data_IF_850493319520
#
_entry.id   IF_850493319520
#
_cell.length_a   1.000
_cell.length_b   1.000
_cell.length_c   1.000
_cell.angle_alpha   90.00
_cell.angle_beta   90.00
_cell.angle_gamma   90.00
#
_symmetry.space_group_name_H-M   'P 1'
#
loop_
_entity.id
_entity.type
_entity.pdbx_description
1 polymer ?
#
# COMPACT_ATOMS: atom_id res chain seq x y z
N UNK A 1 -8.62 -66.75 60.96
CA UNK A 1 -8.80 -67.55 60.94
C UNK A 1 -7.80 -68.52 59.88
N UNK A 2 -6.81 -68.72 59.90
CA UNK A 2 -6.12 -70.56 59.92
C UNK A 2 -6.50 -71.16 59.51
N UNK A 3 -5.18 -71.13 58.34
CA UNK A 3 -5.15 -72.49 57.65
C UNK A 3 -3.43 -72.88 57.14
N UNK A 4 -2.46 -73.28 57.73
CA UNK A 4 -1.55 -73.74 57.26
C UNK A 4 -2.02 -75.21 56.48
N UNK A 5 -1.09 -75.51 55.67
CA UNK A 5 -1.08 -76.37 54.77
C UNK A 5 0.76 -76.76 54.66
N UNK A 6 1.50 -77.46 55.18
CA UNK A 6 2.53 -78.07 54.95
C UNK A 6 2.63 -79.15 53.77
N UNK A 7 3.89 -79.04 52.84
CA UNK A 7 3.87 -79.71 51.85
C UNK A 7 5.21 -80.09 52.43
N UNK A 8 5.44 -81.60 51.34
CA UNK A 8 7.01 -82.29 52.02
C UNK A 8 8.35 -82.14 51.47
N UNK A 9 9.71 -82.63 51.93
CA UNK A 9 11.02 -81.74 51.94
C UNK A 9 11.43 -83.00 51.05
N UNK A 10 12.05 -82.53 49.58
CA UNK A 10 12.81 -84.05 49.01
C UNK A 10 14.15 -83.73 49.25
N UNK A 11 14.37 -85.12 49.59
CA UNK A 11 16.13 -85.70 49.21
C UNK A 11 16.86 -85.43 48.85
N UNK A 12 17.82 -85.03 49.68
CA UNK A 12 19.24 -84.41 48.88
C UNK A 12 19.89 -86.16 48.15
N UNK A 13 20.44 -86.32 46.76
CA UNK A 13 21.31 -86.91 46.60
C UNK A 13 22.65 -86.82 46.47
N UNK A 14 23.73 -87.38 46.24
CA UNK A 14 24.89 -86.56 46.10
C UNK A 14 25.71 -86.40 44.97
N UNK A 15 25.79 -85.72 44.16
CA UNK A 15 26.86 -85.33 42.93
C UNK A 15 28.15 -86.04 43.06
N UNK A 16 28.45 -86.77 42.18
CA UNK A 16 29.16 -87.54 41.99
C UNK A 16 30.60 -86.75 41.53
N UNK A 17 31.94 -86.27 41.61
CA UNK A 17 32.93 -85.41 41.48
C UNK A 17 33.11 -85.45 39.79
N UNK A 18 32.99 -86.44 39.37
CA UNK A 18 32.53 -86.22 37.80
C UNK A 18 32.36 -85.35 36.90
N UNK A 19 31.10 -84.89 37.45
CA UNK A 19 30.44 -83.92 36.92
C UNK A 19 30.58 -82.18 37.22
N UNK A 20 31.50 -82.18 38.32
CA UNK A 20 32.01 -81.17 38.93
C UNK A 20 33.48 -80.48 37.93
N UNK A 21 34.11 -81.62 37.24
CA UNK A 21 35.33 -81.23 36.28
C UNK A 21 34.83 -80.90 34.73
N UNK A 22 33.52 -81.77 34.10
CA UNK A 22 32.91 -80.90 33.26
C UNK A 22 32.45 -79.48 32.88
N UNK A 23 31.72 -79.08 34.30
CA UNK A 23 31.36 -77.99 34.31
C UNK A 23 32.31 -76.58 34.69
N UNK A 24 33.50 -77.06 35.01
CA UNK A 24 34.72 -76.02 35.26
C UNK A 24 35.66 -75.64 33.92
N UNK A 25 35.49 -77.01 32.83
CA UNK A 25 36.01 -76.69 31.55
C UNK A 25 35.07 -76.06 30.73
N UNK A 26 34.15 -76.06 30.85
CA UNK A 26 32.97 -75.09 30.14
C UNK A 26 33.29 -73.92 30.40
N UNK A 27 32.77 -73.50 31.62
CA UNK A 27 33.37 -71.79 32.40
C UNK A 27 34.25 -71.20 31.72
N UNK A 28 35.55 -71.73 31.24
CA UNK A 28 36.94 -71.20 30.72
C UNK A 28 36.91 -71.27 29.33
N UNK A 29 35.95 -71.95 28.19
CA UNK A 29 35.58 -71.30 27.11
C UNK A 29 34.44 -70.14 26.95
N UNK A 30 33.84 -69.61 27.86
CA UNK A 30 32.93 -68.24 27.56
C UNK A 30 33.10 -67.59 27.40
N UNK A 31 34.54 -67.17 28.36
CA UNK A 31 34.91 -66.01 29.40
C UNK A 31 36.15 -65.15 28.14
N UNK A 32 36.56 -66.12 27.06
CA UNK A 32 37.07 -65.05 26.07
C UNK A 32 36.67 -64.53 24.52
N UNK A 33 35.36 -64.67 24.71
CA UNK A 33 34.73 -64.22 23.36
C UNK A 33 34.00 -62.42 23.91
N UNK A 34 34.09 -62.00 24.93
CA UNK A 34 33.30 -60.77 24.94
C UNK A 34 34.90 -59.49 24.83
N UNK A 35 35.31 -59.94 23.27
CA UNK A 35 35.75 -58.38 22.99
C UNK A 35 34.77 -57.66 22.48
N UNK A 36 34.78 -56.13 23.68
CA UNK A 36 34.10 -54.95 23.65
C UNK A 36 34.51 -54.39 22.22
N UNK A 37 34.01 -54.89 20.82
CA UNK A 37 34.01 -53.78 20.19
C UNK A 37 34.12 -51.83 20.61
N UNK A 38 35.04 -51.40 20.31
CA UNK A 38 34.98 -50.17 21.05
C UNK A 38 33.93 -49.48 19.73
N UNK A 39 33.17 -48.28 20.27
CA UNK A 39 31.70 -47.93 19.27
C UNK A 39 32.72 -47.35 18.55
N UNK A 40 32.26 -47.65 17.81
CA UNK A 40 33.33 -46.47 16.32
C UNK A 40 33.17 -45.45 15.89
N UNK A 41 34.28 -44.73 15.97
CA UNK A 41 34.65 -43.34 16.40
C UNK A 41 33.51 -42.30 15.61
N UNK A 42 32.79 -41.76 16.95
CA UNK A 42 31.61 -40.74 16.18
C UNK A 42 32.31 -39.54 15.13
N UNK A 43 32.00 -40.22 14.22
CA UNK A 43 32.05 -39.47 12.54
C UNK A 43 31.55 -38.17 13.10
N UNK A 44 32.51 -36.82 13.05
CA UNK A 44 32.61 -35.45 13.25
C UNK A 44 31.68 -34.87 12.55
N UNK A 45 30.41 -34.13 12.90
CA UNK A 45 29.37 -33.97 12.45
C UNK A 45 29.87 -32.72 11.23
N UNK A 46 29.50 -32.77 10.27
CA UNK A 46 29.83 -31.75 9.04
C UNK A 46 28.63 -31.08 9.12
N UNK A 47 28.85 -29.26 9.34
CA UNK A 47 28.38 -28.37 9.11
C UNK A 47 28.49 -27.05 8.45
N UNK A 48 27.70 -26.15 7.50
CA UNK A 48 27.75 -25.14 6.86
C UNK A 48 27.86 -24.26 7.87
N UNK A 49 28.68 -23.07 7.34
CA UNK A 49 28.76 -21.94 8.38
C UNK A 49 29.09 -20.75 7.70
N UNK A 50 28.35 -19.66 8.50
CA UNK A 50 28.18 -18.31 7.40
C UNK A 50 29.06 -17.02 9.02
N UNK A 51 29.52 -16.06 8.43
CA UNK A 51 29.72 -15.20 9.21
C UNK A 51 29.18 -14.35 9.89
N UNK A 52 28.85 -14.09 11.16
CA UNK A 52 28.08 -12.83 11.76
C UNK A 52 28.79 -11.47 11.09
N UNK A 53 27.72 -10.72 10.38
CA UNK A 53 28.52 -9.41 9.15
C UNK A 53 27.72 -8.24 11.04
N UNK A 54 28.73 -7.61 10.98
CA UNK A 54 28.50 -6.32 11.60
C UNK A 54 28.85 -4.81 10.42
N UNK A 55 27.51 -4.23 10.62
CA UNK A 55 27.52 -3.37 9.44
C UNK A 55 26.11 -2.97 9.37
N UNK A 56 26.01 -1.55 8.71
CA UNK A 56 24.63 -0.58 8.68
C UNK A 56 23.77 -1.35 8.20
N UNK A 57 22.54 -1.58 8.44
CA UNK A 57 21.51 -2.37 8.48
C UNK A 57 20.18 -0.94 8.54
N UNK A 58 19.04 -0.99 7.52
CA UNK A 58 18.31 0.30 7.60
C UNK A 58 16.95 -0.69 7.93
N UNK A 59 16.62 -0.16 9.26
CA UNK A 59 15.07 -0.70 9.49
C UNK A 59 13.94 -0.08 8.69
N UNK A 60 13.54 -0.91 7.77
CA UNK A 60 12.45 -0.94 7.12
C UNK A 60 11.35 -1.35 6.92
N UNK A 61 9.82 -0.64 7.24
CA UNK A 61 8.91 -0.97 7.21
C UNK A 61 8.24 -1.22 6.08
N UNK A 62 7.44 -2.41 5.83
CA UNK A 62 6.38 -2.82 4.34
C UNK A 62 5.36 -2.90 5.02
N UNK A 63 4.31 -2.16 3.88
CA UNK A 63 3.26 -1.82 4.28
C UNK A 63 2.60 -1.54 2.77
N UNK A 64 1.13 -2.56 2.65
CA UNK A 64 0.24 -2.09 1.71
C UNK A 64 -0.58 -0.55 1.55
N UNK A 65 -0.10 -0.46 0.31
CA UNK A 65 -0.68 1.29 0.02
C UNK A 65 -1.33 1.58 -0.80
N UNK A 66 -2.31 2.29 -0.75
CA UNK A 66 -3.44 2.82 -1.97
C UNK A 66 -3.04 3.97 -2.47
N UNK A 67 -3.04 4.35 -3.74
CA UNK A 67 -2.53 5.64 -4.49
C UNK A 67 -4.12 6.32 -4.50
N UNK A 68 -3.88 7.72 -4.06
CA UNK A 68 -5.04 8.58 -4.19
C UNK A 68 -4.42 9.83 -4.71
N UNK A 69 -5.62 10.72 -5.63
CA UNK A 69 -5.52 11.92 -5.68
C UNK A 69 -5.06 13.04 -5.12
N UNK A 70 -4.07 13.85 -5.26
CA UNK A 70 -3.71 14.88 -4.45
C UNK A 70 -4.88 15.75 -3.74
N UNK A 71 -5.74 15.87 -4.78
CA UNK A 71 -6.72 16.69 -4.47
C UNK A 71 -8.32 16.23 -5.47
N UNK A 72 -9.46 16.18 -5.17
CA UNK A 72 -10.67 15.68 -5.71
C UNK A 72 -11.59 16.25 -5.83
N UNK A 73 -12.08 16.95 -6.81
CA UNK A 73 -13.72 17.87 -7.06
C UNK A 73 -14.46 17.47 -7.89
N UNK A 74 -15.91 17.30 -7.15
CA UNK A 74 -16.58 16.98 -7.80
C UNK A 74 -17.43 18.43 -8.93
N UNK A 75 -17.76 18.77 -9.59
CA UNK A 75 -17.90 19.89 -10.73
C UNK A 75 -19.16 19.80 -11.05
N UNK A 76 -20.12 20.29 -10.75
CA UNK A 76 -21.92 20.53 -10.02
C UNK A 76 -22.46 21.90 -10.91
N UNK A 77 -23.18 21.77 -11.58
CA UNK A 77 -24.17 23.07 -12.27
C UNK A 77 -24.54 23.87 -10.84
N UNK A 78 -24.32 25.48 -10.86
CA UNK A 78 -24.39 26.24 -9.98
C UNK A 78 -25.96 26.93 -10.12
N UNK A 79 -26.33 26.71 -11.73
CA UNK A 79 -27.50 27.45 -12.41
C UNK A 79 -27.85 26.08 -13.10
N UNK A 80 -29.43 26.07 -12.81
CA UNK A 80 -30.64 25.28 -13.55
C UNK A 80 -30.60 25.44 -15.29
N UNK A 81 -30.52 24.19 -15.86
CA UNK A 81 -30.97 24.98 -17.60
C UNK A 81 -30.36 23.96 -18.30
N UNK A 82 -30.69 23.52 -19.68
CA UNK A 82 -30.04 23.01 -20.74
C UNK A 82 -28.89 23.15 -20.82
N UNK A 83 -27.91 21.68 -20.98
CA UNK A 83 -26.67 21.95 -21.59
C UNK A 83 -26.59 21.53 -22.65
N UNK A 84 -25.66 22.88 -23.23
CA UNK A 84 -25.60 22.93 -24.74
C UNK A 84 -24.96 22.43 -24.94
N UNK A 85 -23.42 22.29 -24.33
CA UNK A 85 -22.34 22.42 -24.57
C UNK A 85 -21.27 21.27 -23.91
N UNK A 86 -20.22 20.31 -24.20
CA UNK A 86 -19.64 20.10 -23.33
C UNK A 86 -18.39 20.52 -24.39
N UNK A 87 -17.26 20.61 -23.39
CA UNK A 87 -15.94 21.46 -24.19
C UNK A 87 -14.37 20.83 -24.00
N UNK A 88 -14.86 19.42 -23.48
CA UNK A 88 -13.91 18.25 -23.14
C UNK A 88 -14.41 16.96 -23.29
N UNK A 89 -12.99 16.16 -23.51
CA UNK A 89 -13.54 14.66 -23.82
C UNK A 89 -13.07 14.12 -22.15
N UNK A 90 -13.84 12.91 -21.67
CA UNK A 90 -13.67 11.93 -20.84
C UNK A 90 -12.51 11.38 -20.75
N UNK A 91 -11.57 11.55 -19.43
CA UNK A 91 -9.97 11.37 -19.38
C UNK A 91 -9.02 12.32 -19.57
N UNK A 92 -9.49 13.41 -20.44
CA UNK A 92 -8.69 14.89 -20.53
C UNK A 92 -8.21 15.50 -19.51
N UNK A 93 -6.71 15.88 -19.63
CA UNK A 93 -6.22 16.44 -18.83
C UNK A 93 -6.93 18.38 -19.07
N UNK A 94 -7.33 18.73 -17.94
CA UNK A 94 -7.93 20.11 -17.94
C UNK A 94 -6.91 21.22 -17.32
N UNK A 95 -6.96 22.26 -17.50
CA UNK A 95 -6.32 23.35 -16.76
C UNK A 95 -7.49 24.25 -16.00
N UNK A 96 -6.98 24.37 -14.64
CA UNK A 96 -7.61 25.50 -13.35
C UNK A 96 -8.02 26.94 -14.49
N UNK A 97 -9.66 27.17 -14.84
CA UNK A 97 -10.26 28.23 -15.24
C UNK A 97 -10.88 27.67 -16.89
N UNK A 98 -10.34 26.71 -17.31
CA UNK A 98 -10.87 26.15 -18.74
C UNK A 98 -12.32 25.72 -18.54
N UNK A 99 -12.91 26.04 -19.71
CA UNK A 99 -14.78 25.88 -19.81
C UNK A 99 -14.61 24.03 -19.93
N UNK A 100 -15.72 23.67 -19.18
CA UNK A 100 -16.04 22.91 -19.42
C UNK A 100 -17.51 22.40 -19.79
N UNK A 101 -18.46 22.88 -19.32
CA UNK A 101 -19.51 22.82 -19.88
C UNK A 101 -20.44 24.33 -20.03
N UNK A 102 -20.96 24.33 -21.03
CA UNK A 102 -22.35 26.01 -21.10
C UNK A 102 -23.40 25.39 -20.82
N UNK A 103 -24.33 25.76 -20.05
CA UNK A 103 -25.13 26.09 -20.03
C UNK A 103 -26.07 27.08 -20.72
N UNK A 104 -27.58 26.43 -21.40
CA UNK A 104 -28.19 28.02 -21.95
C UNK A 104 -28.29 29.57 -21.09
N UNK A 105 -27.67 29.90 -21.68
CA UNK A 105 -27.72 31.52 -21.05
C UNK A 105 -28.09 32.30 -21.26
N UNK A 106 -29.46 31.74 -22.66
CA UNK A 106 -30.32 33.03 -23.48
C UNK A 106 -31.17 33.88 -21.81
N UNK A 107 -31.97 32.90 -21.01
CA UNK A 107 -32.97 32.99 -19.73
C UNK A 107 -32.09 34.16 -19.23
N UNK A 108 -30.90 33.97 -18.63
CA UNK A 108 -30.16 34.20 -17.81
C UNK A 108 -29.56 35.79 -18.26
N UNK A 109 -29.45 36.04 -19.41
CA UNK A 109 -29.03 37.38 -20.39
C UNK A 109 -30.30 37.77 -20.60
N UNK A 110 -31.47 37.39 -20.91
CA UNK A 110 -33.08 38.48 -20.79
C UNK A 110 -32.99 39.00 -19.33
N UNK A 111 -33.24 38.10 -18.39
CA UNK A 111 -33.04 38.63 -16.94
C UNK A 111 -32.26 39.89 -17.00
N UNK A 112 -31.00 39.55 -17.28
CA UNK A 112 -29.45 40.74 -16.86
C UNK A 112 -30.39 42.09 -17.51
N UNK A 113 -30.77 41.30 -18.68
CA UNK A 113 -31.19 42.79 -19.43
C UNK A 113 -32.63 43.72 -18.80
N UNK A 114 -33.19 42.76 -18.54
CA UNK A 114 -34.69 43.77 -17.77
C UNK A 114 -34.20 44.46 -16.52
N UNK A 115 -33.37 43.54 -15.62
CA UNK A 115 -33.07 44.34 -14.59
C UNK A 115 -31.80 45.48 -14.48
N UNK A 116 -30.69 45.52 -15.46
CA UNK A 116 -29.93 46.65 -15.99
C UNK A 116 -30.86 47.33 -16.77
N UNK A 117 -32.13 47.76 -17.11
CA UNK A 117 -33.19 48.45 -17.44
C UNK A 117 -33.99 49.27 -16.43
N UNK A 118 -34.10 48.68 -15.49
CA UNK A 118 -34.84 49.22 -14.29
C UNK A 118 -34.06 49.90 -13.94
N UNK A 119 -32.56 49.42 -13.24
CA UNK A 119 -31.58 50.48 -12.79
C UNK A 119 -31.14 51.75 -13.28
N UNK A 120 -31.12 51.64 -14.63
CA UNK A 120 -30.86 52.51 -15.79
C UNK A 120 -32.25 53.71 -15.83
N UNK A 121 -33.39 53.24 -15.85
CA UNK A 121 -35.06 54.20 -15.35
C UNK A 121 -34.47 54.80 -14.35
N UNK A 122 -33.95 53.70 -13.12
CA UNK A 122 -34.41 54.90 -11.76
C UNK A 122 -33.35 55.62 -11.48
N UNK A 123 -32.15 55.27 -12.04
CA UNK A 123 -31.21 55.92 -11.90
C UNK A 123 -31.20 57.47 -12.30
N UNK A 124 -31.82 57.55 -13.50
CA UNK A 124 -32.28 58.55 -14.13
C UNK A 124 -33.34 59.73 -13.47
N UNK A 125 -34.18 58.59 -12.75
CA UNK A 125 -35.31 59.48 -11.54
C UNK A 125 -34.29 60.14 -10.37
N UNK A 126 -33.15 59.02 -10.06
CA UNK A 126 -32.58 59.87 -9.26
C UNK A 126 -31.83 61.06 -9.37
N UNK A 127 -31.37 61.03 -10.99
CA UNK A 127 -30.29 62.12 -11.18
C UNK A 127 -31.29 63.51 -11.29
N UNK A 128 -32.95 63.26 -11.65
CA UNK A 128 -33.52 64.09 -11.87
C UNK A 128 -34.24 64.81 -10.18
N UNK A 129 -34.31 63.98 -9.38
CA UNK A 129 -34.74 64.46 -7.94
C UNK A 129 -33.33 65.22 -7.55
N UNK A 130 -31.95 64.56 -7.52
CA UNK A 130 -31.24 65.03 -7.08
C UNK A 130 -30.89 67.16 -7.88
N UNK A 131 -31.19 66.79 -8.89
CA UNK A 131 -31.51 68.32 -9.85
C UNK A 131 -32.40 69.16 -9.25
N UNK A 132 -33.56 68.63 -8.72
CA UNK A 132 -34.57 69.02 -7.83
C UNK A 132 -33.99 70.00 -6.27
N UNK A 133 -33.48 68.70 -6.04
CA UNK A 133 -33.11 68.97 -4.72
C UNK A 133 -32.09 70.32 -4.48
N UNK A 134 -31.13 70.32 -5.86
CA UNK A 134 -29.99 71.54 -5.41
C UNK A 134 -30.47 72.57 -5.97
N UNK A 135 -32.09 72.86 -7.11
CA UNK A 135 -32.67 73.66 -7.32
C UNK A 135 -33.52 74.61 -5.93
N UNK A 136 -34.15 73.41 -5.14
CA UNK A 136 -34.64 73.80 -4.05
C UNK A 136 -33.86 74.55 -2.56
N UNK A 137 -32.47 73.94 -2.58
CA UNK A 137 -31.50 74.33 -2.01
C UNK A 137 -30.58 75.59 -2.11
N UNK A 138 -30.90 76.27 -3.63
CA UNK A 138 -30.80 77.85 -3.81
C UNK A 138 -31.52 78.12 -3.54
N UNK A 139 -32.98 77.97 -3.71
CA UNK A 139 -33.84 78.73 -3.35
C UNK A 139 -34.30 78.99 -1.81
N UNK A 140 -33.57 78.02 -1.02
CA UNK A 140 -33.83 78.22 0.75
C UNK A 140 -32.62 79.56 0.73
N UNK A 141 -31.93 79.05 0.29
CA UNK A 141 -30.84 80.78 0.47
C UNK A 141 -31.16 81.64 0.61
N UNK A 142 -31.97 82.25 -0.76
CA UNK A 142 -32.45 83.45 -1.10
C UNK A 142 -33.53 83.74 -0.57
N UNK A 143 -34.26 82.50 0.60
CA UNK A 143 -35.16 82.72 1.47
C UNK A 143 -37.01 82.32 0.66
N UNK A 144 -36.78 82.11 -0.71
CA UNK A 144 -37.26 81.73 -1.41
C UNK A 144 -38.25 80.28 -1.38
N UNK A 145 -37.79 79.75 -0.01
CA UNK A 145 -38.14 78.31 0.19
C UNK A 145 -38.36 77.51 1.24
N UNK A 146 -39.24 76.69 2.06
CA UNK A 146 -39.36 76.35 3.42
C UNK A 146 -38.61 75.39 3.47
N UNK A 147 -38.16 75.30 5.04
CA UNK A 147 -37.53 73.70 5.24
C UNK A 147 -37.56 72.62 4.89
N UNK A 148 -39.39 72.45 5.20
CA UNK A 148 -39.75 71.53 5.09
C UNK A 148 -39.87 70.78 3.33
N UNK A 149 -39.61 71.63 2.39
CA UNK A 149 -39.81 71.47 1.33
C UNK A 149 -38.18 70.70 0.52
N UNK A 150 -37.45 71.13 1.32
CA UNK A 150 -35.88 71.03 1.44
C UNK A 150 -35.92 69.15 2.10
N UNK A 151 -36.51 69.34 3.21
CA UNK A 151 -36.60 67.72 3.81
C UNK A 151 -37.51 66.94 3.07
N UNK A 152 -38.36 67.35 2.29
CA UNK A 152 -38.97 66.40 2.02
C UNK A 152 -38.25 66.01 0.38
N UNK A 153 -37.57 67.06 -0.35
CA UNK A 153 -36.81 66.25 -1.09
C UNK A 153 -35.22 65.50 -0.94
N UNK A 154 -35.16 66.18 0.22
CA UNK A 154 -33.55 65.18 0.42
C UNK A 154 -34.42 63.57 0.94
N UNK A 155 -35.81 63.38 1.07
CA UNK A 155 -35.97 62.29 1.33
C UNK A 155 -36.40 61.62 0.71
N UNK A 156 -37.12 62.28 -0.39
CA UNK A 156 -37.17 61.79 -1.88
C UNK A 156 -36.06 60.84 -2.51
N UNK A 157 -35.02 61.81 -2.66
CA UNK A 157 -33.30 61.71 -3.31
C UNK A 157 -32.62 60.10 -2.43
N UNK A 158 -32.84 59.93 -0.94
CA UNK A 158 -32.50 59.19 -0.43
C UNK A 158 -33.67 58.08 -0.71
N UNK A 159 -34.40 58.25 -0.99
CA UNK A 159 -35.51 56.73 -1.01
C UNK A 159 -34.96 56.29 -2.50
N UNK A 160 -34.50 57.08 -3.26
CA UNK A 160 -34.48 56.71 -4.97
C UNK A 160 -33.08 56.36 -4.72
N UNK A 161 -32.16 56.67 -4.34
CA UNK A 161 -30.97 56.45 -3.59
C UNK A 161 -30.57 54.82 -3.37
N UNK A 162 -31.90 54.35 -2.13
CA UNK A 162 -32.01 53.36 -1.75
C UNK A 162 -32.56 51.93 -2.51
N UNK A 163 -33.23 52.43 -3.82
CA UNK A 163 -33.76 51.79 -4.93
C UNK A 163 -32.60 51.95 -6.06
N UNK A 164 -31.85 52.43 -6.19
CA UNK A 164 -30.74 51.97 -7.49
C UNK A 164 -29.90 50.94 -6.53
N UNK A 165 -29.78 51.55 -5.19
CA UNK A 165 -28.88 50.37 -4.55
C UNK A 165 -29.10 49.52 -4.88
N UNK A 166 -30.64 48.99 -4.44
CA UNK A 166 -31.41 47.69 -4.67
C UNK A 166 -31.23 47.11 -6.00
N UNK A 167 -31.69 47.67 -7.23
CA UNK A 167 -31.25 47.44 -8.43
C UNK A 167 -29.73 47.06 -9.16
N UNK A 168 -28.77 47.57 -8.15
CA UNK A 168 -27.22 47.59 -8.06
C UNK A 168 -27.08 46.21 -7.77
N UNK A 169 -27.76 45.65 -6.70
CA UNK A 169 -27.44 44.19 -6.36
C UNK A 169 -28.30 43.71 -7.11
N UNK A 170 -29.24 43.72 -7.79
CA UNK A 170 -30.09 42.67 -8.51
C UNK A 170 -29.38 42.48 -9.54
N UNK A 171 -28.83 43.76 -10.36
CA UNK A 171 -28.05 43.31 -11.56
C UNK A 171 -27.06 42.53 -11.19
N UNK A 172 -26.18 42.45 -10.16
CA UNK A 172 -24.88 41.79 -10.20
C UNK A 172 -25.10 40.06 -9.70
N UNK A 173 -26.69 40.18 -9.03
CA UNK A 173 -27.05 38.70 -9.27
C UNK A 173 -27.00 37.90 -10.36
N UNK A 174 -28.18 39.00 -11.21
CA UNK A 174 -28.40 38.28 -12.64
C UNK A 174 -27.01 38.03 -13.50
N UNK A 175 -26.12 39.30 -13.25
CA UNK A 175 -24.93 38.93 -13.90
C UNK A 175 -24.06 38.14 -13.95
N UNK A 176 -24.31 37.42 -12.47
CA UNK A 176 -23.33 36.10 -11.77
C UNK A 176 -24.21 34.83 -12.23
N UNK A 177 -25.42 34.72 -12.45
CA UNK A 177 -25.87 33.84 -13.19
C UNK A 177 -25.85 33.73 -14.32
N UNK A 178 -25.41 34.83 -15.15
CA UNK A 178 -24.75 34.79 -16.50
C UNK A 178 -23.36 33.86 -16.34
N UNK A 179 -22.60 34.29 -15.41
CA UNK A 179 -21.20 33.70 -15.21
C UNK A 179 -21.39 32.48 -15.12
N UNK A 180 -21.65 31.86 -14.17
CA UNK A 180 -22.34 30.48 -13.61
C UNK A 180 -23.09 29.43 -14.89
N UNK A 181 -23.39 30.45 -15.52
CA UNK A 181 -23.79 29.54 -17.21
C UNK A 181 -22.66 28.75 -17.90
N UNK A 182 -21.53 29.60 -17.71
CA UNK A 182 -20.33 28.53 -18.19
C UNK A 182 -19.25 28.11 -17.03
N UNK A 183 -19.33 26.63 -16.67
CA UNK A 183 -19.15 26.02 -16.16
C UNK A 183 -17.82 26.33 -15.98
N UNK A 184 -16.59 26.55 -15.34
CA UNK A 184 -15.14 26.32 -15.51
C UNK A 184 -14.42 24.84 -14.48
N UNK A 185 -13.04 24.68 -15.01
CA UNK A 185 -12.39 23.72 -14.30
C UNK A 185 -12.54 24.79 -12.98
N UNK A 186 -12.75 24.23 -11.74
CA UNK A 186 -11.74 24.94 -10.46
C UNK A 186 -10.32 24.73 -10.06
N UNK A 187 -9.64 23.11 -10.10
CA UNK A 187 -8.44 23.37 -10.72
C UNK A 187 -8.01 22.45 -11.79
N UNK A 188 -6.79 22.44 -11.79
CA UNK A 188 -5.77 21.41 -12.84
C UNK A 188 -6.14 20.31 -12.42
N UNK A 189 -6.09 19.09 -13.65
CA UNK A 189 -6.18 18.00 -13.20
C UNK A 189 -6.75 16.81 -14.52
N UNK A 190 -6.99 16.00 -14.01
CA UNK A 190 -7.27 14.84 -15.12
C UNK A 190 -9.22 14.18 -15.10
N UNK A 191 -9.91 14.66 -15.82
CA UNK A 191 -11.49 14.81 -15.84
C UNK A 191 -11.81 12.84 -15.63
N UNK A 192 -12.61 12.64 -14.70
CA UNK A 192 -13.49 11.29 -15.11
C UNK A 192 -14.79 11.10 -15.98
N UNK A 193 -15.50 10.28 -15.59
CA UNK A 193 -16.71 9.98 -16.52
C UNK A 193 -17.50 11.04 -16.36
N UNK A 194 -18.11 11.41 -17.72
CA UNK A 194 -18.88 12.10 -17.63
C UNK A 194 -20.57 11.90 -17.40
N UNK A 195 -21.49 12.18 -16.26
CA UNK A 195 -22.56 12.16 -15.73
C UNK A 195 -23.76 12.58 -16.37
N UNK A 196 -23.70 13.74 -17.35
CA UNK A 196 -24.71 14.16 -18.09
C UNK A 196 -23.84 14.89 -19.41
N UNK A 197 -24.58 14.32 -20.21
CA UNK A 197 -24.52 15.02 -21.82
C UNK A 197 -24.95 15.90 -22.41
N UNK A 198 -24.87 16.81 -23.27
CA UNK A 198 -25.33 17.70 -24.33
C UNK A 198 -26.42 17.70 -24.33
N UNK A 199 -27.54 18.47 -24.59
CA UNK A 199 -28.91 17.89 -24.70
C UNK A 199 -29.86 17.84 -23.29
N UNK A 200 -29.19 17.41 -22.10
CA UNK A 200 -30.00 17.14 -21.02
C UNK A 200 -30.11 18.08 -20.28
N UNK A 201 -30.89 18.32 -19.23
CA UNK A 201 -31.42 19.60 -18.39
C UNK A 201 -30.43 19.37 -17.54
N UNK A 202 -29.48 20.36 -16.13
CA UNK A 202 -29.29 20.45 -15.27
C UNK A 202 -29.72 21.23 -14.07
N UNK A 203 -29.50 20.42 -13.23
CA UNK A 203 -30.05 21.21 -11.92
C UNK A 203 -29.18 21.72 -10.99
N UNK A 204 -29.08 23.08 -10.67
CA UNK A 204 -28.42 23.63 -9.35
C UNK A 204 -27.73 22.86 -8.55
N UNK A 205 -26.67 22.51 -8.28
CA UNK A 205 -26.53 21.38 -6.60
C UNK A 205 -27.10 20.20 -6.84
N UNK A 206 -27.30 19.37 -7.66
CA UNK A 206 -28.00 18.20 -7.46
C UNK A 206 -26.87 17.03 -8.11
N UNK A 207 -26.87 15.85 -7.43
CA UNK A 207 -26.28 14.74 -7.86
C UNK A 207 -26.90 13.94 -8.88
N UNK A 208 -26.11 13.03 -9.85
CA UNK A 208 -24.61 13.01 -9.73
C UNK A 208 -24.10 14.67 -10.17
N UNK A 209 -22.93 14.29 -9.78
CA UNK A 209 -21.86 15.79 -10.03
C UNK A 209 -21.74 15.46 -11.61
N UNK A 210 -21.19 16.79 -12.51
CA UNK A 210 -21.27 16.98 -13.93
C UNK A 210 -20.56 15.75 -14.18
N UNK A 211 -19.30 16.00 -13.55
CA UNK A 211 -17.37 14.94 -13.87
C UNK A 211 -16.97 15.32 -12.67
N UNK A 212 -15.99 14.08 -12.49
CA UNK A 212 -15.07 14.69 -11.12
C UNK A 212 -13.72 15.19 -11.85
N UNK A 213 -12.85 16.12 -11.39
CA UNK A 213 -11.52 16.06 -11.58
C UNK A 213 -10.16 15.80 -10.33
N UNK A 214 -9.77 14.49 -10.13
CA UNK A 214 -8.83 14.32 -9.89
C UNK A 214 -7.48 15.10 -10.72
N UNK A 215 -6.53 15.27 -9.13
CA UNK A 215 -5.38 15.60 -9.27
C UNK A 215 -4.30 15.16 -9.25
N UNK A 216 -3.58 14.35 -10.54
CA UNK A 216 -3.02 13.40 -10.44
C UNK A 216 -1.27 13.28 -10.47
N UNK A 217 -0.88 14.32 -10.58
CA UNK A 217 0.25 14.91 -10.94
C UNK A 217 0.58 16.15 -9.63
N UNK A 218 1.11 15.87 -8.28
CA UNK A 218 1.56 14.53 -7.58
C UNK A 218 0.39 13.73 -7.10
N UNK A 219 0.68 13.04 -6.78
CA UNK A 219 -0.23 11.33 -5.81
C UNK A 219 0.30 11.72 -4.63
N UNK A 220 -0.95 11.44 -4.16
CA UNK A 220 -0.45 10.59 -2.54
C UNK A 220 -0.80 9.30 -2.59
N UNK A 221 0.25 8.74 -1.31
CA UNK A 221 -0.11 7.33 -1.09
C UNK A 221 -0.27 7.02 -0.02
N UNK A 222 -2.22 6.72 0.40
CA UNK A 222 -1.92 6.18 1.83
C UNK A 222 -1.40 4.62 2.27
N UNK A 223 -1.04 4.99 3.45
CA UNK A 223 -0.92 3.38 3.98
C UNK A 223 -0.92 3.45 5.89
N UNK A 224 -1.26 2.19 6.29
CA UNK A 224 -1.20 2.43 7.62
C UNK A 224 0.07 1.15 7.97
N UNK A 225 0.50 1.68 9.15
CA UNK A 225 1.84 1.45 10.02
C UNK A 225 1.25 0.73 11.51
N UNK A 226 1.80 -0.48 11.72
CA UNK A 226 1.60 -0.83 13.65
C UNK A 226 1.91 0.16 14.76
N UNK A 227 1.60 0.63 15.30
CA UNK A 227 1.86 1.13 16.41
C UNK A 227 3.09 1.13 16.64
N UNK A 228 3.37 0.29 17.13
CA UNK A 228 5.17 -0.10 17.38
C UNK A 228 6.19 0.48 16.76
N UNK A 229 5.82 0.41 15.29
CA UNK A 229 6.83 0.98 14.45
C UNK A 229 6.84 2.36 14.33
N UNK A 230 5.30 3.17 14.43
CA UNK A 230 4.97 4.30 14.71
C UNK A 230 5.61 5.10 16.02
N UNK A 231 5.76 3.96 17.36
CA UNK A 231 6.48 4.77 18.20
C UNK A 231 7.92 4.33 17.94
N UNK A 232 8.37 3.92 17.09
CA UNK A 232 9.88 3.57 16.67
C UNK A 232 9.98 4.82 16.29
N UNK A 233 9.68 5.00 14.54
CA UNK A 233 9.39 6.37 14.04
C UNK A 233 9.67 7.57 15.01
N UNK A 234 8.89 7.78 15.98
CA UNK A 234 8.57 9.33 16.76
C UNK A 234 10.06 9.23 17.48
N UNK A 235 10.84 8.12 18.55
CA UNK A 235 11.66 8.07 18.78
C UNK A 235 12.67 9.23 18.37
N UNK A 236 12.92 8.33 16.63
CA UNK A 236 13.91 9.28 15.44
C UNK A 236 13.69 10.00 14.91
N UNK A 237 12.56 10.46 14.78
CA UNK A 237 12.07 11.86 14.07
C UNK A 237 11.85 13.07 14.60
N UNK A 238 13.01 13.09 15.83
CA UNK A 238 12.93 14.44 16.82
C UNK A 238 14.09 15.35 15.62
N UNK A 239 14.05 15.26 14.68
CA UNK A 239 14.81 15.94 13.92
C UNK A 239 13.68 15.90 12.65
N UNK A 240 12.86 17.25 12.44
CA UNK A 240 11.80 17.68 10.82
C UNK A 240 12.71 17.34 9.79
N UNK A 241 12.65 16.02 9.60
CA UNK A 241 13.46 14.95 8.49
C UNK A 241 12.30 14.86 7.65
N UNK A 242 11.70 15.31 6.77
CA UNK A 242 10.71 14.50 5.85
C UNK A 242 11.00 12.66 5.64
N UNK A 243 11.24 11.92 5.88
CA UNK A 243 11.58 10.21 5.93
C UNK A 243 11.22 9.96 4.80
N UNK A 244 12.06 9.18 3.65
CA UNK A 244 11.99 8.97 2.81
C UNK A 244 11.05 7.79 2.22
N UNK A 245 10.43 7.58 1.18
CA UNK A 245 9.16 6.33 1.44
C UNK A 245 9.58 5.98 -0.76
N UNK A 246 9.67 4.47 -0.52
CA UNK A 246 9.97 4.18 -1.62
C UNK A 246 8.51 3.13 -1.92
N UNK A 247 8.02 3.51 -3.12
CA UNK A 247 6.72 2.81 -3.58
C UNK A 247 7.19 1.80 -4.95
N UNK A 248 6.59 0.56 -4.40
CA UNK A 248 6.79 -0.51 -5.67
C UNK A 248 5.10 -0.76 -6.20
N UNK A 249 5.18 -0.22 -7.18
CA UNK A 249 3.87 -0.39 -8.04
C UNK A 249 4.20 -1.96 -8.97
N UNK A 250 2.95 -2.71 -8.43
CA UNK A 250 2.83 -4.02 -9.07
C UNK A 250 2.82 -5.25 -8.11
N UNK A 251 2.94 -6.55 -8.84
CA UNK A 251 3.14 -7.63 -8.26
C UNK A 251 4.76 -7.99 -7.50
N UNK A 252 4.95 -8.79 -6.27
CA UNK A 252 5.89 -8.67 -6.11
C UNK A 252 7.41 -9.58 -7.12
N UNK A 253 6.75 -10.21 -8.31
CA UNK A 253 7.90 -10.78 -9.66
C UNK A 253 7.91 -9.02 -10.19
N UNK A 254 7.47 -8.16 -10.27
CA UNK A 254 7.36 -6.97 -10.73
C UNK A 254 9.12 -6.38 -10.42
N UNK A 255 9.98 -6.35 -11.74
CA UNK A 255 11.32 -5.68 -10.95
C UNK A 255 11.55 -4.14 -11.70
N UNK A 256 10.12 -3.84 -11.56
CA UNK A 256 10.19 -1.89 -11.84
C UNK A 256 10.92 -1.36 -10.69
N UNK A 257 11.43 -0.33 -11.40
CA UNK A 257 12.30 0.35 -9.96
C UNK A 257 11.27 0.88 -9.29
N UNK A 258 11.72 1.05 -7.90
CA UNK A 258 11.40 2.13 -6.84
C UNK A 258 10.97 3.35 -7.12
N UNK A 259 10.24 3.77 -7.17
CA UNK A 259 9.58 5.60 -7.00
C UNK A 259 9.22 6.33 -5.80
N UNK A 260 10.63 7.07 -5.82
CA UNK A 260 11.11 8.02 -4.43
C UNK A 260 9.97 8.54 -4.16
N UNK A 261 9.33 8.29 -3.15
CA UNK A 261 7.95 9.70 -1.93
C UNK A 261 8.50 9.91 -1.25
N UNK A 262 7.97 11.10 -0.61
CA UNK A 262 8.42 11.83 0.75
C UNK A 262 7.05 11.62 1.71
N UNK A 263 7.33 11.57 3.17
CA UNK A 263 6.29 11.11 4.02
C UNK A 263 5.71 12.93 4.20
N UNK A 264 4.55 13.00 3.76
CA UNK A 264 3.57 14.47 3.54
C UNK A 264 2.99 14.76 5.14
N UNK A 265 2.62 13.04 5.23
CA UNK A 265 0.96 13.27 6.41
C UNK A 265 1.44 12.03 7.12
N UNK A 266 1.21 12.04 8.81
CA UNK A 266 0.63 11.39 9.98
C UNK A 266 -0.59 11.71 10.14
N UNK A 267 -1.32 10.65 10.46
CA UNK A 267 -2.50 10.71 11.53
C UNK A 267 -2.24 11.10 12.64
N UNK A 268 -3.09 11.99 13.57
CA UNK A 268 -3.27 12.25 14.73
C UNK A 268 -4.07 11.36 15.93
N UNK A 269 -4.55 10.21 15.40
CA UNK A 269 -4.82 9.12 15.77
C UNK A 269 -4.59 7.74 15.56
N UNK A 270 -4.49 6.89 15.98
CA UNK A 270 -4.62 5.44 16.36
C UNK A 270 -5.39 4.45 15.88
N UNK A 271 -6.05 4.09 14.89
CA UNK A 271 -7.08 3.01 14.92
C UNK A 271 -7.21 1.87 15.93
N UNK A 272 -8.38 1.99 16.57
CA UNK A 272 -8.50 1.03 17.61
C UNK A 272 -8.56 -0.27 17.21
N UNK A 273 -9.23 -0.26 16.14
CA UNK A 273 -9.40 -1.98 15.57
C UNK A 273 -8.70 -2.41 14.94
N UNK A 274 -7.34 -1.94 14.30
CA UNK A 274 -6.19 -2.40 13.57
C UNK A 274 -5.04 -2.04 14.72
N UNK A 275 -4.67 -1.05 15.42
CA UNK A 275 -3.61 -0.95 16.30
C UNK A 275 -2.52 -0.56 15.04
N UNK A 276 -3.39 0.40 14.38
CA UNK A 276 -2.39 1.09 13.52
C UNK A 276 -2.37 2.44 13.40
N UNK A 277 -1.06 3.44 12.64
CA UNK A 277 -1.83 4.45 12.10
C UNK A 277 -1.29 4.92 10.54
N UNK A 278 -2.25 5.85 10.33
CA UNK A 278 -2.69 5.80 9.00
C UNK A 278 -1.38 7.14 8.58
N UNK A 279 -0.50 7.16 7.13
CA UNK A 279 0.29 7.98 6.71
C UNK A 279 -0.03 8.11 5.14
N UNK A 280 0.22 9.33 4.76
CA UNK A 280 0.37 9.45 3.72
C UNK A 280 1.73 10.07 3.09
N UNK A 281 2.21 9.33 2.32
CA UNK A 281 3.34 9.75 1.18
C UNK A 281 2.82 10.83 0.08
N UNK A 282 3.99 11.65 -0.59
CA UNK A 282 3.47 12.43 -1.76
C UNK A 282 4.65 12.17 -2.90
N UNK A 283 4.23 11.30 -3.77
CA UNK A 283 4.93 11.25 -5.17
C UNK A 283 4.68 12.40 -6.27
N UNK A 284 6.09 12.43 -6.72
CA UNK A 284 5.73 13.26 -7.86
C UNK A 284 4.70 12.89 -9.16
N UNK A 285 5.06 11.78 -9.41
CA UNK A 285 4.23 10.94 -10.55
C UNK A 285 4.11 11.87 -12.13
N UNK A 286 5.23 11.83 -12.31
CA UNK A 286 5.35 12.94 -13.53
C UNK A 286 5.16 11.99 -14.82
N UNK A 287 5.37 10.65 -14.71
CA UNK A 287 5.32 9.88 -15.95
C UNK A 287 4.23 8.94 -15.95
N UNK A 288 3.25 9.73 -14.72
CA UNK A 288 1.89 8.84 -14.67
C UNK A 288 1.87 7.41 -14.37
N UNK A 289 3.36 7.07 -14.23
CA UNK A 289 3.10 5.32 -13.55
C UNK A 289 2.41 5.02 -12.32
N UNK A 290 1.70 6.27 -11.51
CA UNK A 290 1.16 5.55 -10.25
C UNK A 290 -0.67 6.16 -10.66
N UNK A 291 -1.26 5.19 -10.81
CA UNK A 291 -2.73 5.31 -10.55
C UNK A 291 -3.74 5.58 -9.91
N UNK A 292 -4.77 6.74 -9.43
CA UNK A 292 -5.63 6.68 -8.56
C UNK A 292 -6.39 5.46 -8.26
N UNK A 293 -6.45 4.97 -6.75
CA UNK A 293 -6.85 3.69 -6.61
C UNK A 293 -6.18 2.40 -6.63
N UNK A 294 -5.10 2.48 -7.53
CA UNK A 294 -3.93 1.31 -7.33
C UNK A 294 -3.25 0.80 -6.25
N UNK A 295 -3.45 -0.33 -5.82
CA UNK A 295 -2.85 -1.02 -4.76
C UNK A 295 -1.11 -0.82 -4.98
N UNK A 296 -0.16 -0.64 -4.21
CA UNK A 296 1.16 -0.44 -4.13
C UNK A 296 1.85 -1.16 -2.51
N UNK A 297 3.04 -1.10 -2.85
CA UNK A 297 3.56 -2.02 -1.43
C UNK A 297 4.53 -0.79 -1.46
N UNK A 298 4.82 -0.57 0.20
CA UNK A 298 5.44 1.54 0.44
C UNK A 298 6.78 0.38 1.64
N UNK A 299 7.63 0.56 1.35
CA UNK A 299 8.94 0.60 1.98
C UNK A 299 9.46 1.81 2.29
N UNK A 300 8.92 2.23 3.79
CA UNK A 300 9.64 3.21 4.71
C UNK A 300 10.71 2.93 5.32
N UNK A 301 11.56 3.50 4.98
CA UNK A 301 12.65 3.62 6.12
C UNK A 301 12.62 4.27 7.53
N UNK A 302 12.70 3.73 8.45
CA UNK A 302 12.35 4.40 9.61
C UNK A 302 13.81 5.01 10.19
N UNK A 303 15.02 4.32 9.90
CA UNK A 303 16.14 4.40 10.59
C UNK A 303 17.20 2.98 9.90
N UNK A 304 18.56 3.96 9.88
CA UNK A 304 19.55 2.72 9.70
C UNK A 304 20.56 2.25 10.96
N UNK A 305 20.99 1.14 11.29
CA UNK A 305 21.55 1.11 12.35
C UNK A 305 23.36 0.55 11.94
N UNK A 306 23.82 1.60 12.40
CA UNK A 306 25.06 1.83 11.92
C UNK A 306 25.96 0.20 12.39
N UNK A 307 25.26 -0.66 13.30
CA UNK A 307 26.32 -1.25 14.20
C UNK A 307 25.13 -2.48 14.01
N UNK A 308 24.34 -2.81 13.16
CA UNK A 308 23.67 -4.20 13.38
C UNK A 308 24.68 -5.55 13.36
N UNK A 309 23.83 -6.28 14.48
CA UNK A 309 24.75 -7.58 13.76
C UNK A 309 24.15 -8.69 13.57
N UNK A 310 24.29 -9.28 12.38
CA UNK A 310 23.43 -10.07 11.61
C UNK A 310 23.90 -10.81 11.18
N UNK A 311 22.92 -12.26 11.39
CA UNK A 311 23.36 -13.32 11.04
C UNK A 311 22.11 -14.04 9.97
N UNK A 312 21.96 -15.15 8.96
CA UNK A 312 21.28 -15.62 8.73
C UNK A 312 20.11 -16.34 9.95
N UNK A 313 18.94 -16.20 9.13
CA UNK A 313 17.78 -16.79 10.23
C UNK A 313 17.56 -18.44 10.43
N UNK A 314 18.34 -19.07 9.34
CA UNK A 314 18.57 -20.55 9.59
C UNK A 314 19.67 -20.93 10.61
N UNK A 315 20.24 -19.61 10.83
CA UNK A 315 21.79 -20.05 12.40
C UNK A 315 21.02 -20.42 13.66
N UNK A 316 19.38 -19.09 13.89
CA UNK A 316 19.32 -19.17 15.00
C UNK A 316 18.50 -20.35 15.60
N UNK A 317 18.26 -21.13 16.70
CA UNK A 317 18.25 -21.79 17.23
C UNK A 317 17.01 -21.81 18.59
N UNK A 318 16.09 -21.98 18.54
CA UNK A 318 14.85 -21.83 19.81
C UNK A 318 15.23 -23.38 20.46
N UNK A 319 14.84 -23.08 21.96
CA UNK A 319 14.38 -24.42 22.86
C UNK A 319 14.05 -23.77 23.62
N UNK A 320 13.25 -24.83 24.70
CA UNK A 320 12.76 -24.28 26.20
C UNK A 320 13.65 -23.64 26.82
N UNK A 321 15.22 -23.93 26.53
CA UNK A 321 16.05 -22.66 28.00
C UNK A 321 16.52 -21.41 27.20
N UNK A 322 15.95 -21.24 26.04
CA UNK A 322 15.93 -19.89 25.15
C UNK A 322 16.51 -19.98 24.16
N UNK A 323 16.97 -18.75 23.11
CA UNK A 323 16.93 -18.49 21.66
C UNK A 323 19.01 -18.93 21.64
N UNK A 324 19.13 -19.17 20.89
CA UNK A 324 21.33 -19.61 21.23
C UNK A 324 21.43 -19.76 19.23
N UNK A 325 22.51 -19.33 19.24
CA UNK A 325 23.40 -19.73 17.97
C UNK A 325 24.39 -20.54 18.34
N UNK A 326 25.58 -21.74 17.43
CA UNK A 326 26.66 -22.10 17.58
C UNK A 326 27.52 -21.94 16.61
N UNK A 327 28.68 -20.86 17.18
CA UNK A 327 29.82 -20.21 17.28
C UNK A 327 30.88 -21.44 16.87
N UNK A 328 31.66 -21.59 16.16
CA UNK A 328 32.74 -22.14 15.80
C UNK A 328 34.50 -21.37 16.32
N UNK A 329 34.82 -22.07 17.50
CA UNK A 329 35.91 -21.48 17.98
C UNK A 329 36.95 -21.86 17.28
N UNK A 330 38.16 -21.66 17.68
CA UNK A 330 39.58 -21.87 16.82
C UNK A 330 39.94 -23.31 17.09
N UNK A 331 39.37 -24.27 17.34
CA UNK A 331 39.93 -26.02 17.94
C UNK A 331 38.71 -26.53 16.67
N UNK A 332 37.94 -25.59 16.07
CA UNK A 332 36.97 -26.58 15.31
C UNK A 332 36.06 -26.85 16.14
N UNK A 333 35.35 -26.10 17.36
CA UNK A 333 34.40 -26.61 18.29
C UNK A 333 33.39 -25.86 18.28
N UNK A 334 32.45 -26.32 18.24
CA UNK A 334 30.97 -25.47 18.48
C UNK A 334 30.25 -25.49 19.83
N UNK A 335 30.46 -24.13 20.38
CA UNK A 335 29.64 -23.47 21.35
C UNK A 335 28.99 -23.15 21.15
N UNK A 336 27.81 -23.23 22.06
CA UNK A 336 26.46 -22.31 21.68
C UNK A 336 26.92 -20.93 23.28
N UNK A 337 26.19 -19.97 22.12
CA UNK A 337 25.99 -19.08 22.74
C UNK A 337 24.45 -18.67 22.78
N UNK A 338 24.39 -17.67 24.09
CA UNK A 338 22.90 -17.62 24.10
C UNK A 338 22.82 -16.30 23.54
N UNK A 339 22.03 -15.72 22.94
CA UNK A 339 21.61 -14.74 21.96
C UNK A 339 20.38 -14.04 22.25
N UNK A 340 20.22 -12.54 21.97
CA UNK A 340 18.84 -11.99 22.19
C UNK A 340 18.40 -11.81 21.04
N UNK A 341 17.82 -12.27 20.66
CA UNK A 341 17.08 -12.12 18.84
C UNK A 341 15.92 -10.49 18.92
N UNK A 342 16.89 -9.98 18.05
CA UNK A 342 16.02 -8.59 17.72
C UNK A 342 14.79 -8.65 16.45
N UNK A 343 15.18 -7.46 15.63
CA UNK A 343 13.91 -8.14 14.25
C UNK A 343 14.52 -8.57 12.95
N UNK A 344 13.56 -9.32 11.99
CA UNK A 344 14.09 -10.09 11.07
C UNK A 344 14.27 -9.19 9.68
N UNK A 345 15.13 -9.39 8.83
CA UNK A 345 15.09 -8.43 7.63
C UNK A 345 15.42 -9.49 6.65
N UNK A 346 14.07 -9.77 5.45
CA UNK A 346 14.12 -11.41 5.02
C UNK A 346 14.86 -12.51 5.26
N UNK A 347 16.18 -12.84 4.69
CA UNK A 347 16.86 -14.11 4.99
C UNK A 347 17.22 -13.67 5.94
N UNK A 348 17.71 -12.56 6.63
CA UNK A 348 18.63 -12.22 7.89
C UNK A 348 17.68 -11.70 9.13
N UNK A 349 18.69 -12.41 10.27
CA UNK A 349 18.52 -11.93 11.77
C UNK A 349 19.15 -11.02 12.45
N UNK A 350 18.27 -9.75 13.39
CA UNK A 350 19.55 -8.71 14.19
C UNK A 350 19.77 -10.02 15.72
N UNK A 351 20.85 -9.53 15.97
CA UNK A 351 20.95 -10.13 17.20
C UNK A 351 21.24 -8.89 17.97
N UNK A 352 20.38 -8.49 19.16
CA UNK A 352 20.61 -7.29 20.30
C UNK A 352 21.82 -7.50 21.16
N UNK A 353 22.13 -8.87 21.33
CA UNK A 353 23.25 -9.37 22.65
C UNK A 353 23.81 -10.96 22.24
N UNK A 354 24.60 -11.01 22.41
CA UNK A 354 25.21 -12.08 22.99
C UNK A 354 25.91 -12.59 21.70
N UNK A 355 26.45 -11.72 20.46
CA UNK A 355 27.55 -11.62 19.51
C UNK A 355 28.68 -10.28 19.38
N UNK A 356 29.73 -10.48 18.93
CA UNK A 356 30.11 -9.24 18.92
C UNK A 356 30.49 -8.73 17.20
N UNK A 357 30.18 -9.42 16.16
CA UNK A 357 30.72 -9.48 15.15
C UNK A 357 31.86 -9.92 14.39
N UNK A 358 31.39 -10.85 13.03
CA UNK A 358 32.81 -11.67 12.87
C UNK A 358 33.37 -13.13 13.24
N UNK A 359 32.41 -13.41 14.33
CA UNK A 359 32.40 -14.58 14.76
C UNK A 359 31.86 -15.74 13.36
N UNK A 360 32.21 -16.71 13.20
CA UNK A 360 32.37 -18.13 12.19
C UNK A 360 30.42 -18.51 13.24
N UNK A 361 29.31 -18.50 12.35
CA UNK A 361 28.31 -19.62 12.90
C UNK A 361 27.95 -20.19 12.23
N UNK A 362 27.25 -21.49 12.85
CA UNK A 362 26.56 -22.65 12.24
C UNK A 362 25.16 -22.22 11.85
N UNK A 363 25.04 -22.76 10.49
CA UNK A 363 23.83 -22.29 9.68
C UNK A 363 23.00 -23.74 9.39
N UNK A 364 23.77 -24.60 8.99
CA UNK A 364 23.01 -26.43 8.83
C UNK A 364 23.80 -27.25 9.95
N UNK A 365 23.17 -28.17 9.90
CA UNK A 365 24.10 -29.75 10.89
C UNK A 365 23.63 -29.11 12.33
N UNK A 366 23.21 -27.89 12.76
CA UNK A 366 22.48 -27.89 14.47
C UNK A 366 22.24 -29.04 15.70
N UNK A 367 21.06 -29.73 14.59
CA UNK A 367 20.57 -30.74 15.22
C UNK A 367 21.22 -31.75 15.60
N UNK A 368 22.48 -32.01 15.65
CA UNK A 368 23.47 -33.22 15.57
C UNK A 368 24.53 -33.02 16.33
N UNK A 369 24.22 -31.06 16.88
CA UNK A 369 25.70 -30.87 18.10
C UNK A 369 25.21 -30.66 19.22
N UNK A 370 25.86 -31.18 20.28
CA UNK A 370 26.00 -30.71 21.63
C UNK A 370 26.95 -29.80 22.13
N UNK A 371 26.65 -28.85 22.98
CA UNK A 371 28.15 -27.79 23.71
C UNK A 371 29.37 -28.56 23.50
N UNK A 372 30.48 -27.94 22.46
CA UNK A 372 31.94 -28.56 22.47
C UNK A 372 31.77 -29.42 21.77
N UNK A 373 31.12 -29.56 20.79
CA UNK A 373 31.38 -30.81 20.13
C UNK A 373 32.31 -29.97 18.71
N UNK A 374 33.01 -31.56 18.42
CA UNK A 374 34.12 -30.98 17.35
C UNK A 374 33.33 -30.98 15.79
N UNK A 375 33.67 -30.05 15.28
CA UNK A 375 32.83 -30.15 14.04
C UNK A 375 34.04 -29.90 12.48
N UNK A 376 33.18 -30.55 11.29
CA UNK A 376 34.28 -30.08 10.41
C UNK A 376 33.25 -29.45 9.38
N UNK A 377 33.80 -28.23 8.79
CA UNK A 377 33.57 -27.34 7.91
C UNK A 377 33.22 -27.25 7.13
N UNK A 378 32.03 -27.43 6.66
CA UNK A 378 31.93 -27.91 5.08
C UNK A 378 31.51 -26.34 4.01
N UNK A 379 33.06 -25.92 3.27
CA UNK A 379 32.86 -24.56 2.67
C UNK A 379 31.91 -24.76 1.53
N UNK A 380 30.73 -24.11 1.38
CA UNK A 380 30.15 -24.34 0.27
C UNK A 380 30.78 -23.27 -0.90
N UNK A 381 31.41 -23.94 -1.32
CA UNK A 381 32.17 -22.88 -2.51
C UNK A 381 30.70 -23.07 -3.96
N UNK A 382 30.88 -22.55 -4.42
CA UNK A 382 29.15 -22.40 -4.79
C UNK A 382 29.32 -22.82 -6.46
N UNK A 383 28.13 -23.63 -6.07
CA UNK A 383 27.56 -24.94 -7.25
C UNK A 383 27.14 -23.46 -8.48
N UNK A 384 28.28 -23.22 -8.73
CA UNK A 384 27.94 -22.93 -10.08
C UNK A 384 27.87 -24.29 -10.89
N UNK A 385 26.54 -24.08 -11.67
CA UNK A 385 25.50 -24.73 -12.61
C UNK A 385 26.85 -25.95 -13.40
N UNK A 386 26.97 -27.08 -12.85
CA UNK A 386 27.25 -27.75 -13.66
C UNK A 386 26.27 -28.44 -14.77
N UNK A 387 25.94 -27.95 -15.81
CA UNK A 387 25.52 -28.43 -17.01
C UNK A 387 26.05 -29.94 -17.41
N UNK A 388 24.80 -30.62 -16.89
CA UNK A 388 25.03 -31.99 -16.79
C UNK A 388 25.86 -33.00 -18.87
N UNK A 389 26.79 -33.03 -18.83
CA UNK A 389 27.05 -33.90 -19.30
C UNK A 389 26.46 -35.28 -19.85
N UNK A 390 25.41 -35.33 -20.93
CA UNK A 390 24.30 -36.52 -21.14
C UNK A 390 25.13 -36.66 -22.55
N UNK A 391 26.35 -37.53 -22.91
CA UNK A 391 26.50 -37.50 -24.18
C UNK A 391 26.75 -39.27 -24.01
N UNK A 392 25.77 -40.08 -24.23
CA UNK A 392 25.95 -41.53 -24.63
C UNK A 392 24.87 -41.96 -24.91
N UNK A 393 24.39 -41.43 -26.45
CA UNK A 393 23.91 -42.29 -27.49
C UNK A 393 23.96 -43.28 -27.89
N UNK A 394 24.17 -44.61 -28.18
CA UNK A 394 24.37 -45.77 -29.07
C UNK A 394 23.75 -45.63 -29.98
N UNK A 395 23.86 -45.97 -31.41
CA UNK A 395 23.16 -46.12 -32.38
C UNK A 395 22.31 -47.64 -32.41
N UNK A 396 20.90 -47.44 -32.33
CA UNK A 396 20.40 -48.55 -33.42
C UNK A 396 19.93 -48.11 -34.62
N UNK A 397 20.70 -48.70 -35.37
CA UNK A 397 20.01 -49.00 -37.03
C UNK A 397 18.95 -49.97 -36.97
N UNK A 398 18.36 -49.58 -38.19
CA UNK A 398 17.15 -50.42 -38.78
C UNK A 398 15.69 -50.21 -38.80
N UNK A 399 14.67 -49.59 -40.11
CA UNK A 399 14.90 -50.00 -41.16
C UNK A 399 13.57 -49.23 -41.76
N UNK A 400 13.78 -48.98 -42.91
CA UNK A 400 12.30 -48.82 -44.07
C UNK A 400 11.13 -48.59 -43.85
N UNK A 401 10.24 -48.07 -44.31
CA UNK A 401 8.82 -48.29 -44.81
C UNK A 401 8.35 -47.00 -45.22
N UNK A 402 8.19 -46.75 -46.41
CA UNK A 402 7.15 -46.03 -47.01
C UNK A 402 5.52 -45.58 -47.15
N UNK A 403 5.43 -44.43 -48.17
CA UNK A 403 3.93 -44.50 -48.52
C UNK A 403 3.32 -43.59 -47.73
N UNK A 404 2.59 -42.05 -47.62
CA UNK A 404 2.09 -41.81 -49.01
C UNK A 404 0.11 -41.62 -48.50
N UNK A 405 0.28 -40.39 -48.89
CA UNK A 405 -1.56 -40.13 -48.64
C UNK A 405 -1.76 -38.50 -48.65
N UNK A 406 -1.93 -38.18 -49.91
CA UNK A 406 -2.77 -37.32 -50.05
C UNK A 406 -4.15 -36.61 -49.58
N UNK A 407 -4.97 -36.28 -48.60
CA UNK A 407 -5.85 -35.74 -49.13
C UNK A 407 -6.37 -34.14 -48.68
N UNK A 408 -6.89 -33.63 -49.31
CA UNK A 408 -7.85 -32.32 -49.36
C UNK A 408 -9.32 -32.42 -48.91
N UNK A 409 -9.94 -31.56 -48.44
CA UNK A 409 -11.50 -31.43 -48.18
C UNK A 409 -11.89 -30.47 -47.04
N UNK A 410 -11.97 -29.21 -47.40
CA UNK A 410 -13.05 -28.78 -48.18
C UNK A 410 -14.51 -29.33 -47.73
N UNK A 411 -15.13 -28.57 -46.74
CA UNK A 411 -16.53 -28.24 -46.14
C UNK A 411 -17.05 -27.49 -45.17
N UNK A 412 -17.80 -26.11 -45.43
CA UNK A 412 -19.00 -25.67 -45.63
C UNK A 412 -20.51 -26.31 -45.01
N UNK A 413 -20.89 -25.67 -44.24
CA UNK A 413 -22.22 -26.56 -43.62
C UNK A 413 -23.00 -25.44 -42.95
N UNK A 414 -23.48 -24.70 -42.97
CA UNK A 414 -24.55 -23.60 -42.47
C UNK A 414 -26.14 -24.54 -42.11
N UNK A 415 -26.52 -24.41 -40.84
CA UNK A 415 -28.11 -24.19 -40.83
C UNK A 415 -27.94 -23.97 -39.25
N UNK A 416 -29.02 -23.02 -38.47
CA UNK A 416 -30.66 -22.90 -38.98
C UNK A 416 -31.43 -23.16 -37.57
N UNK A 417 -31.53 -23.07 -36.66
CA UNK A 417 -32.71 -22.99 -35.72
C UNK A 417 -33.54 -22.33 -35.88
N UNK A 418 -34.49 -21.69 -35.73
CA UNK A 418 -35.57 -21.10 -35.01
C UNK A 418 -36.31 -21.43 -34.01
N UNK A 419 -36.71 -20.96 -33.13
CA UNK A 419 -37.57 -21.27 -31.82
C UNK A 419 -38.25 -19.56 -31.14
N UNK A 420 -39.64 -19.43 -31.53
CA UNK A 420 -40.07 -19.01 -31.18
C UNK A 420 -41.13 -19.25 -29.81
N UNK A 421 -41.34 -18.71 -28.58
CA UNK A 421 -42.00 -18.23 -27.74
C UNK A 421 -42.00 -17.37 -26.79
N UNK A 422 -43.25 -16.19 -26.70
CA UNK A 422 -44.19 -15.89 -26.64
C UNK A 422 -44.73 -15.97 -24.86
N UNK A 423 -44.84 -14.85 -24.26
CA UNK A 423 -45.65 -14.51 -22.68
C UNK A 423 -45.21 -14.33 -21.70
N UNK A 424 -45.56 -13.54 -21.16
CA UNK A 424 -46.91 -12.87 -21.10
C UNK A 424 -46.43 -12.54 -19.41
N UNK A 425 -46.64 -11.21 -18.71
CA UNK A 425 -47.49 -10.22 -17.91
C UNK A 425 -46.65 -9.34 -17.55
#
# INVERSE_FOLDING_TARGET
>A
MIMTKNGPRPVRRPLSVSRLLAMALSICWVATACKKDAPPPRSTPVVAVAKANRGPLPYVVSAPGQVEPARTVAVQAQVSGMLTRVAFNEGDEVNQGQILFEVDSRPFKSELARVSSNMSRDSVQLVQARGILARYAQLAKDGAATRESIDQFTANVSALEATVSADRAAMDAAKLSVEQSVIRAPMSGRTGLLSIRAGNLVRASSEPALVTINEVRPVLVRFAIPERDFAEMRKRSGTNRALDVMIRAGTASDSSAPIGAKLAFVDNAIDRSTGTVVLKARAGNADGALWPGQFVRIELELSVDSNAITVPTQAVVTSQTGTFVFVVENDSKAKRHQVKVGRTSGPIIVIDSGLVGGETIITDGQNRLNDGAKVEIRTLTGRGGRAGDANNSRPVSGDSGARGGVGAGSGNGANGGRGRGRGGI
#
